data_IF_485248254202
#
_entry.id   IF_485248254202
#
_cell.length_a   1.000
_cell.length_b   1.000
_cell.length_c   1.000
_cell.angle_alpha   90.00
_cell.angle_beta   90.00
_cell.angle_gamma   90.00
#
_symmetry.space_group_name_H-M   'P 1'
#
loop_
_entity.id
_entity.type
_entity.pdbx_description
1 polymer ?
#
# COMPACT_ATOMS: atom_id res chain seq x y z
N UNK A 1 -18.14 23.42 9.91
CA UNK A 1 -17.64 22.00 9.68
C UNK A 1 -17.88 21.14 8.58
N UNK A 2 -18.00 21.88 7.41
CA UNK A 2 -18.57 21.23 5.99
C UNK A 2 -17.21 20.56 4.91
N UNK A 3 -16.13 21.88 5.54
CA UNK A 3 -14.68 21.49 4.78
C UNK A 3 -13.80 20.40 4.59
N UNK A 4 -13.75 19.92 6.04
CA UNK A 4 -12.52 19.12 6.76
C UNK A 4 -12.70 17.52 5.95
N UNK A 5 -13.93 17.10 6.07
CA UNK A 5 -14.57 15.81 5.11
C UNK A 5 -14.16 15.62 3.89
N UNK A 6 -13.72 16.72 2.78
CA UNK A 6 -14.16 16.87 1.41
C UNK A 6 -12.16 16.93 1.41
N UNK A 7 -11.51 17.55 2.09
CA UNK A 7 -9.83 17.32 2.43
C UNK A 7 -9.58 15.87 2.97
N UNK A 8 -10.11 15.53 3.89
CA UNK A 8 -9.81 13.78 4.58
C UNK A 8 -10.26 13.04 3.25
N UNK A 9 -11.38 13.12 2.28
CA UNK A 9 -11.69 12.28 1.16
C UNK A 9 -10.50 12.01 0.11
N UNK A 10 -9.72 13.78 0.21
CA UNK A 10 -8.83 13.72 -1.18
C UNK A 10 -7.37 13.41 -0.92
N UNK A 11 -7.37 13.41 0.59
CA UNK A 11 -5.73 12.50 1.13
C UNK A 11 -5.99 11.04 1.35
N UNK A 12 -7.34 10.72 1.54
CA UNK A 12 -7.57 9.21 1.51
C UNK A 12 -7.18 8.37 0.32
N UNK A 13 -7.50 9.22 -1.43
CA UNK A 13 -7.62 8.65 -2.40
C UNK A 13 -6.04 8.93 -2.75
N UNK A 14 -5.32 9.03 -1.70
CA UNK A 14 -4.16 9.29 -2.40
C UNK A 14 -3.15 8.48 -1.77
N UNK A 15 -2.10 7.40 -2.54
CA UNK A 15 -1.54 6.53 -2.45
C UNK A 15 -1.88 5.04 -2.09
N UNK A 16 -2.41 4.13 -2.11
CA UNK A 16 -2.58 3.00 -2.43
C UNK A 16 -1.29 2.70 -2.96
N UNK A 17 0.27 2.84 -2.06
CA UNK A 17 1.40 2.40 -3.29
C UNK A 17 1.10 1.00 -3.06
N UNK A 18 1.71 -0.04 -4.36
CA UNK A 18 1.70 -0.80 -4.86
C UNK A 18 3.15 -1.50 -4.41
N UNK A 19 3.14 -2.67 -4.19
CA UNK A 19 4.43 -3.10 -3.73
C UNK A 19 4.72 -4.76 -4.55
N UNK A 20 5.64 -5.26 -4.52
CA UNK A 20 5.97 -6.40 -5.69
C UNK A 20 7.02 -7.46 -4.46
N UNK A 21 6.47 -8.36 -4.20
CA UNK A 21 7.79 -9.23 -3.60
C UNK A 21 8.64 -9.56 -4.39
N UNK A 22 9.55 -9.64 -3.93
CA UNK A 22 11.15 -10.22 -4.48
C UNK A 22 11.19 -11.48 -5.11
N UNK A 23 10.91 -12.27 -4.06
CA UNK A 23 10.76 -13.84 -3.99
C UNK A 23 9.74 -14.01 -4.44
N UNK A 24 8.43 -13.75 -4.55
CA UNK A 24 7.24 -14.44 -5.13
C UNK A 24 6.51 -13.73 -5.77
N UNK A 25 7.21 -12.82 -6.54
CA UNK A 25 6.44 -11.52 -7.23
C UNK A 25 4.67 -11.62 -7.06
N UNK A 26 4.21 -11.69 -6.15
CA UNK A 26 2.51 -11.17 -5.73
C UNK A 26 2.90 -9.90 -6.13
N UNK A 27 1.92 -8.61 -6.48
CA UNK A 27 1.55 -7.91 -5.88
C UNK A 27 0.48 -7.23 -4.91
N UNK A 28 0.87 -6.39 -4.20
CA UNK A 28 -0.02 -6.61 -2.55
C UNK A 28 0.32 -4.86 -1.92
N UNK A 29 -0.53 -4.37 -1.38
CA UNK A 29 -1.28 -2.79 -0.94
C UNK A 29 0.05 -2.54 0.30
N UNK A 30 0.77 -2.18 0.70
CA UNK A 30 1.56 -2.03 2.10
C UNK A 30 0.67 -1.26 3.20
N UNK A 31 -0.22 -2.13 3.38
CA UNK A 31 -0.79 -2.46 4.44
C UNK A 31 0.72 -3.42 5.92
N UNK A 32 1.11 -3.79 5.29
CA UNK A 32 2.34 -4.98 6.08
C UNK A 32 3.80 -4.75 5.10
N UNK A 33 4.96 -4.79 6.34
CA UNK A 33 6.26 -4.85 5.91
C UNK A 33 6.81 -5.89 5.24
N UNK A 34 5.69 -7.07 5.67
CA UNK A 34 5.81 -8.43 4.80
C UNK A 34 5.31 -8.86 3.41
N UNK A 35 5.24 -9.14 2.72
CA UNK A 35 4.80 -10.11 1.41
C UNK A 35 3.72 -10.90 2.34
N UNK A 36 2.41 -10.77 1.73
CA UNK A 36 1.00 -11.55 2.47
C UNK A 36 1.32 -13.35 1.99
N UNK A 37 1.76 -13.10 0.92
CA UNK A 37 1.95 -14.39 0.33
C UNK A 37 3.03 -15.62 0.49
N UNK A 38 4.45 -15.10 0.95
CA UNK A 38 5.23 -16.08 0.76
C UNK A 38 6.04 -15.53 2.56
N UNK A 39 5.18 -14.64 3.47
CA UNK A 39 5.91 -13.64 4.29
C UNK A 39 7.59 -13.22 3.97
N UNK A 40 8.20 -13.07 3.08
CA UNK A 40 9.39 -12.16 2.77
C UNK A 40 8.87 -11.24 3.31
N UNK A 41 10.04 -10.23 3.81
CA UNK A 41 10.58 -8.96 3.79
C UNK A 41 10.82 -8.35 2.43
N UNK A 42 11.68 -9.00 1.47
CA UNK A 42 12.29 -8.55 0.54
C UNK A 42 11.20 -7.99 -0.83
N UNK A 43 10.96 -6.62 -0.46
CA UNK A 43 9.61 -6.13 -1.72
C UNK A 43 10.10 -5.09 -1.92
N UNK A 44 9.46 -4.84 -3.21
CA UNK A 44 9.73 -3.36 -3.77
C UNK A 44 8.59 -2.73 -4.54
N UNK A 45 8.51 -1.08 -4.20
CA UNK A 45 7.66 -0.14 -4.40
C UNK A 45 7.45 -0.48 -6.27
N UNK A 46 6.21 -0.38 -6.76
CA UNK A 46 6.06 -0.31 -7.98
C UNK A 46 5.11 0.84 -8.31
#
# INVERSE_FOLDING_TARGET
>A
MRSLDRLLRRLTTDSTTTFVCGVCTAEYERRRPNCPACGSTDIREI
#
